data_IF_044801781175
#
_entry.id   IF_044801781175
#
_cell.length_a   1.000
_cell.length_b   1.000
_cell.length_c   1.000
_cell.angle_alpha   90.00
_cell.angle_beta   90.00
_cell.angle_gamma   90.00
#
_symmetry.space_group_name_H-M   'P 1'
#
loop_
_entity.id
_entity.type
_entity.pdbx_description
1 polymer ?
#
# COMPACT_ATOMS: atom_id res chain seq x y z
N UNK A 1 -18.08 -15.07 -27.10
CA UNK A 1 -16.81 -14.81 -26.09
C UNK A 1 -16.74 -13.84 -25.62
N UNK A 2 -17.91 -12.90 -23.90
CA UNK A 2 -17.48 -13.73 -23.31
C UNK A 2 -16.14 -13.56 -22.43
N UNK A 3 -16.00 -12.10 -22.43
CA UNK A 3 -15.01 -11.57 -20.87
C UNK A 3 -15.59 -12.40 -19.99
N UNK A 4 -14.93 -12.47 -18.48
CA UNK A 4 -15.47 -12.68 -17.39
C UNK A 4 -15.16 -11.53 -16.36
N UNK A 5 -16.71 -11.71 -16.21
CA UNK A 5 -16.29 -10.61 -14.81
C UNK A 5 -16.01 -10.68 -13.65
N UNK A 6 -15.16 -9.25 -13.54
CA UNK A 6 -14.09 -9.43 -12.63
C UNK A 6 -14.75 -9.16 -10.78
N UNK A 7 -16.35 -9.61 -11.19
CA UNK A 7 -17.50 -9.09 -10.11
C UNK A 7 -17.39 -10.64 -9.15
N UNK A 8 -16.48 -11.13 -8.50
CA UNK A 8 -16.78 -11.88 -7.36
C UNK A 8 -15.41 -11.94 -6.29
N UNK A 9 -15.09 -11.26 -5.35
CA UNK A 9 -14.52 -11.47 -4.55
C UNK A 9 -15.33 -12.10 -3.45
N UNK A 10 -14.98 -13.41 -3.26
CA UNK A 10 -15.86 -14.38 -2.62
C UNK A 10 -15.96 -13.80 -1.05
N UNK A 11 -17.11 -13.26 -0.61
CA UNK A 11 -17.62 -13.23 0.72
C UNK A 11 -17.03 -14.14 1.48
N UNK A 12 -17.16 -14.97 1.54
CA UNK A 12 -16.60 -16.26 2.16
C UNK A 12 -14.93 -16.52 2.50
N UNK A 13 -14.21 -15.62 1.93
CA UNK A 13 -12.85 -15.29 2.20
C UNK A 13 -12.68 -13.96 3.47
N UNK A 14 -13.72 -13.56 3.30
CA UNK A 14 -13.30 -12.34 4.61
C UNK A 14 -13.72 -13.03 5.84
N UNK A 15 -14.87 -13.91 5.57
CA UNK A 15 -15.46 -14.82 6.64
C UNK A 15 -14.65 -15.85 7.12
N UNK A 16 -13.66 -16.55 6.22
CA UNK A 16 -12.99 -17.38 6.92
C UNK A 16 -11.27 -16.69 7.63
N UNK A 17 -11.01 -14.95 7.18
CA UNK A 17 -10.70 -14.56 7.96
C UNK A 17 -10.64 -14.32 9.23
N UNK A 18 -11.88 -13.48 9.49
CA UNK A 18 -12.60 -13.52 10.65
C UNK A 18 -12.54 -14.70 11.97
N UNK A 19 -12.89 -15.85 11.05
CA UNK A 19 -13.11 -17.42 11.43
C UNK A 19 -11.68 -17.57 12.51
N UNK A 20 -10.66 -17.35 11.67
CA UNK A 20 -9.26 -17.83 11.75
C UNK A 20 -8.90 -16.72 12.92
N UNK A 21 -8.91 -15.51 13.24
CA UNK A 21 -8.83 -14.41 14.47
C UNK A 21 -9.28 -15.04 15.48
N UNK A 22 -10.92 -15.34 15.44
CA UNK A 22 -11.55 -15.81 16.48
C UNK A 22 -11.35 -17.00 16.80
N UNK A 23 -10.71 -18.06 16.00
CA UNK A 23 -10.46 -19.69 16.73
C UNK A 23 -9.20 -19.59 17.11
N UNK A 24 -8.04 -18.09 17.49
CA UNK A 24 -6.75 -18.07 18.02
C UNK A 24 -6.73 -18.30 19.57
N UNK A 25 -7.00 -19.44 20.62
CA UNK A 25 -6.74 -19.23 21.47
C UNK A 25 -5.76 -18.14 22.22
N UNK A 26 -6.28 -17.21 23.32
CA UNK A 26 -5.46 -16.52 23.65
C UNK A 26 -4.07 -16.93 24.35
N UNK A 27 -3.00 -16.30 23.89
CA UNK A 27 -1.50 -16.92 24.04
C UNK A 27 -2.31 -17.11 25.42
N UNK A 28 -1.50 -18.46 26.40
CA UNK A 28 -1.63 -18.85 27.63
C UNK A 28 -0.55 -18.22 28.19
N UNK A 29 0.24 -17.06 29.19
CA UNK A 29 1.00 -16.59 29.68
C UNK A 29 1.51 -17.25 30.57
N UNK A 30 2.49 -18.10 30.14
CA UNK A 30 3.06 -18.88 31.45
C UNK A 30 3.12 -18.23 32.74
N UNK A 31 2.98 -18.10 33.97
CA UNK A 31 3.07 -17.42 35.30
C UNK A 31 4.67 -17.66 35.11
N UNK A 32 5.13 -16.33 35.50
CA UNK A 32 6.59 -16.26 35.94
C UNK A 32 6.98 -16.93 37.06
N UNK A 33 8.17 -17.91 36.92
CA UNK A 33 8.72 -19.03 37.83
C UNK A 33 9.32 -17.90 39.07
N UNK A 34 8.02 -18.42 39.94
CA UNK A 34 8.51 -17.48 40.79
C UNK A 34 10.29 -17.59 41.87
N UNK A 35 10.59 -16.27 42.77
CA UNK A 35 12.03 -16.36 43.23
C UNK A 35 11.71 -16.81 44.44
N UNK A 36 13.12 -17.93 45.40
CA UNK A 36 13.35 -18.77 46.73
C UNK A 36 12.56 -17.42 47.49
N UNK A 37 11.66 -18.47 48.45
CA UNK A 37 11.58 -18.08 49.66
C UNK A 37 11.52 -17.13 50.33
N UNK A 38 11.72 -15.82 50.55
CA UNK A 38 12.06 -14.54 51.83
C UNK A 38 10.84 -14.52 52.43
N UNK A 39 11.12 -14.23 53.58
CA UNK A 39 9.48 -14.23 54.62
C UNK A 39 8.53 -13.88 54.82
N UNK A 40 7.49 -14.08 54.70
CA UNK A 40 6.56 -13.80 55.01
C UNK A 40 5.58 -12.52 56.19
N UNK A 41 5.35 -11.66 55.44
CA UNK A 41 5.08 -10.22 56.59
C UNK A 41 3.87 -10.51 56.90
N UNK A 42 3.25 -9.98 57.76
CA UNK A 42 1.97 -10.39 58.46
C UNK A 42 0.65 -9.41 57.55
N UNK A 43 0.06 -9.91 57.54
CA UNK A 43 -1.69 -9.57 56.92
C UNK A 43 -2.12 -8.68 56.83
N UNK A 44 -1.20 -7.08 55.92
CA UNK A 44 -2.28 -5.85 56.09
C UNK A 44 -3.26 -6.04 55.81
N UNK A 45 -4.20 -4.94 56.54
CA UNK A 45 -5.88 -5.50 56.04
C UNK A 45 -6.19 -4.85 54.60
N UNK A 46 -7.42 -5.16 54.22
CA UNK A 46 -7.79 -4.91 52.43
C UNK A 46 -8.00 -3.03 52.85
N UNK A 47 -7.25 -2.51 52.06
CA UNK A 47 -7.14 -1.09 52.13
C UNK A 47 -6.96 -0.61 50.71
N UNK A 48 -8.35 -1.16 50.81
CA UNK A 48 -9.31 -0.34 48.81
C UNK A 48 -8.48 0.38 48.50
N UNK A 49 -7.56 0.56 47.31
CA UNK A 49 -7.83 1.60 46.33
C UNK A 49 -6.93 0.69 44.85
N UNK A 50 -7.03 -0.35 44.54
CA UNK A 50 -6.39 -1.14 43.38
C UNK A 50 -7.28 -0.65 41.96
N UNK A 51 -8.75 0.27 42.35
CA UNK A 51 -9.61 0.66 41.21
C UNK A 51 -9.27 1.29 40.00
N UNK A 52 -7.86 2.26 40.05
CA UNK A 52 -6.99 2.84 38.65
C UNK A 52 -5.85 1.65 38.00
N UNK A 53 -5.67 1.09 38.52
CA UNK A 53 -4.70 0.32 38.02
C UNK A 53 -6.03 -0.62 37.19
N UNK A 54 -6.84 -1.32 37.54
CA UNK A 54 -7.36 -2.33 36.71
C UNK A 54 -7.78 -1.51 34.98
N UNK A 55 -8.71 -0.23 35.17
CA UNK A 55 -8.73 0.73 33.87
C UNK A 55 -7.64 0.56 33.06
N UNK A 56 -6.44 1.19 33.68
CA UNK A 56 -5.15 1.03 33.14
C UNK A 56 -4.96 0.26 32.54
N UNK A 57 -4.68 -0.85 32.99
CA UNK A 57 -4.24 -2.24 32.33
C UNK A 57 -5.44 -2.59 30.62
N UNK A 58 -6.93 -2.32 31.11
CA UNK A 58 -7.94 -2.52 30.15
C UNK A 58 -8.35 -1.73 29.45
N UNK A 59 -7.69 0.04 28.98
CA UNK A 59 -7.50 0.51 28.31
C UNK A 59 -6.12 0.22 27.44
N UNK A 60 -5.37 0.06 27.51
CA UNK A 60 -4.11 -0.92 27.30
C UNK A 60 -4.17 -1.61 26.55
N UNK A 61 -5.02 -2.59 26.80
CA UNK A 61 -5.42 -4.04 25.84
C UNK A 61 -6.47 -3.58 24.92
N UNK A 62 -7.49 -2.32 24.96
CA UNK A 62 -8.51 -2.05 24.14
C UNK A 62 -7.57 -1.43 23.24
N UNK A 63 -6.88 -0.63 23.07
CA UNK A 63 -5.85 -0.39 22.39
C UNK A 63 -5.04 -0.91 21.78
N UNK A 64 -4.71 -2.07 21.62
CA UNK A 64 -3.87 -3.18 20.82
C UNK A 64 -4.53 -4.02 20.37
N UNK A 65 -5.80 -4.02 21.38
CA UNK A 65 -6.90 -4.51 20.13
C UNK A 65 -7.40 -4.26 19.02
N UNK A 66 -7.46 -2.48 19.23
CA UNK A 66 -7.75 -1.37 17.94
C UNK A 66 -6.78 -1.95 17.03
N UNK A 67 -5.48 -1.67 17.43
CA UNK A 67 -4.32 -1.94 16.65
C UNK A 67 -4.36 -2.68 15.42
N UNK A 68 -4.65 -4.56 16.06
CA UNK A 68 -4.56 -5.44 15.73
C UNK A 68 -5.54 -5.31 14.38
N UNK A 69 -7.40 -4.59 14.95
CA UNK A 69 -8.04 -4.67 13.69
C UNK A 69 -7.51 -3.68 12.81
N UNK A 70 -7.04 -2.60 13.09
CA UNK A 70 -6.27 -1.79 12.17
C UNK A 70 -5.29 -2.33 11.35
N UNK A 71 -4.28 -3.74 12.05
CA UNK A 71 -3.48 -4.00 10.97
C UNK A 71 -4.43 -5.41 9.95
N UNK A 72 -5.61 -5.95 10.46
CA UNK A 72 -6.37 -6.75 9.52
C UNK A 72 -6.84 -6.24 8.44
N UNK A 73 -7.55 -5.13 8.91
CA UNK A 73 -8.81 -4.15 7.43
C UNK A 73 -7.39 -4.06 6.48
N UNK A 74 -6.51 -3.06 6.89
CA UNK A 74 -4.98 -2.82 6.07
C UNK A 74 -4.45 -3.97 5.04
N UNK A 75 -4.96 -5.29 5.56
CA UNK A 75 -4.47 -6.42 5.11
C UNK A 75 -5.42 -7.39 4.08
N UNK A 76 -7.26 -7.05 4.69
CA UNK A 76 -7.76 -7.35 3.62
C UNK A 76 -8.38 -6.45 2.30
N UNK A 77 -7.90 -4.93 2.87
CA UNK A 77 -7.40 -4.09 1.51
C UNK A 77 -6.81 -4.37 0.57
N UNK A 78 -5.28 -4.65 1.13
CA UNK A 78 -4.34 -4.74 0.47
C UNK A 78 -3.88 -6.12 -0.03
N UNK A 79 -3.90 -7.28 0.14
CA UNK A 79 -4.48 -8.53 0.01
C UNK A 79 -4.89 -8.53 -1.74
N UNK A 80 -5.67 -7.92 -1.94
CA UNK A 80 -6.02 -8.41 -4.22
C UNK A 80 -4.94 -8.00 -4.23
N UNK A 81 -4.17 -6.93 -3.85
CA UNK A 81 -3.08 -6.36 -4.74
C UNK A 81 -2.02 -6.80 -4.24
N UNK A 82 -1.64 -7.63 -3.42
CA UNK A 82 -0.38 -8.31 -3.26
C UNK A 82 -0.43 -9.52 -4.34
N UNK A 83 -2.00 -10.29 -4.70
CA UNK A 83 -2.39 -11.31 -5.42
C UNK A 83 -2.00 -10.84 -6.63
N UNK A 84 -2.29 -9.43 -7.02
CA UNK A 84 -2.37 -8.92 -8.99
C UNK A 84 -0.67 -9.13 -9.10
N UNK A 85 -0.03 -8.31 -8.05
CA UNK A 85 1.38 -7.99 -8.29
C UNK A 85 2.11 -9.10 -7.99
N UNK A 86 1.64 -10.56 -7.72
CA UNK A 86 2.73 -11.70 -7.52
C UNK A 86 4.00 -11.70 -8.30
N UNK A 87 3.25 -12.33 -9.55
CA UNK A 87 4.12 -12.22 -10.57
C UNK A 87 4.90 -11.11 -11.52
N UNK A 88 4.68 -9.88 -10.92
CA UNK A 88 4.98 -8.50 -11.24
C UNK A 88 6.34 -8.59 -11.70
N UNK A 89 7.75 -9.03 -11.12
CA UNK A 89 8.76 -9.24 -10.88
C UNK A 89 9.40 -10.17 -12.18
N UNK A 90 8.17 -11.23 -12.76
CA UNK A 90 8.48 -12.13 -13.78
C UNK A 90 7.97 -11.67 -15.38
N UNK A 91 7.86 -10.37 -15.59
CA UNK A 91 7.00 -9.89 -17.08
C UNK A 91 7.83 -10.06 -17.80
N UNK A 92 7.86 -10.66 -18.89
CA UNK A 92 8.80 -10.71 -20.37
C UNK A 92 9.02 -9.06 -20.54
N UNK A 93 8.14 -8.04 -20.02
CA UNK A 93 8.67 -6.55 -20.54
C UNK A 93 9.70 -6.05 -19.80
N UNK A 94 10.26 -6.40 -18.99
CA UNK A 94 11.28 -6.11 -18.04
C UNK A 94 12.55 -6.28 -18.75
N UNK A 95 12.62 -7.45 -19.52
CA UNK A 95 13.61 -7.84 -20.43
C UNK A 95 13.64 -8.04 -22.12
N UNK A 96 12.68 -7.97 -22.37
CA UNK A 96 12.47 -7.60 -23.62
C UNK A 96 13.18 -6.70 -24.32
N UNK A 97 14.47 -7.15 -24.93
CA UNK A 97 15.42 -6.33 -25.69
C UNK A 97 14.52 -5.40 -26.97
N UNK A 98 13.94 -4.46 -26.92
CA UNK A 98 13.48 -3.20 -27.79
C UNK A 98 13.81 -3.98 -29.18
N UNK A 99 13.78 -4.43 -30.28
CA UNK A 99 14.51 -4.30 -31.45
C UNK A 99 13.85 -3.01 -31.98
N UNK A 100 14.27 -1.90 -31.82
CA UNK A 100 14.07 -0.67 -31.87
C UNK A 100 14.64 -0.21 -33.15
N UNK A 101 15.06 -1.14 -34.27
CA UNK A 101 16.13 -1.04 -34.84
C UNK A 101 15.03 -0.75 -36.30
N UNK A 102 14.91 0.30 -37.08
CA UNK A 102 14.65 1.28 -37.94
C UNK A 102 13.50 1.45 -38.66
N UNK A 103 12.17 1.00 -37.63
CA UNK A 103 10.64 1.66 -38.40
C UNK A 103 9.80 1.81 -37.27
N UNK A 104 10.03 3.24 -36.61
CA UNK A 104 9.10 4.20 -35.57
C UNK A 104 9.24 3.63 -34.62
N UNK A 105 8.77 4.45 -33.32
CA UNK A 105 9.09 4.27 -32.08
C UNK A 105 7.67 3.72 -31.47
N UNK A 106 7.38 2.49 -31.88
CA UNK A 106 5.87 2.15 -31.59
C UNK A 106 6.01 0.84 -30.41
N UNK A 107 7.36 0.73 -29.86
CA UNK A 107 7.42 -0.56 -29.15
C UNK A 107 7.11 -0.36 -27.85
N UNK A 108 6.86 0.65 -26.90
CA UNK A 108 6.11 0.64 -25.98
C UNK A 108 5.41 1.74 -25.41
N UNK A 109 4.46 1.23 -25.28
CA UNK A 109 3.09 1.58 -25.11
C UNK A 109 3.58 2.93 -23.64
N UNK A 110 3.52 3.99 -23.88
CA UNK A 110 3.21 5.07 -22.77
C UNK A 110 1.80 5.20 -21.91
N UNK A 111 1.46 3.92 -21.68
CA UNK A 111 0.71 3.30 -20.67
C UNK A 111 0.99 2.23 -19.79
N UNK A 112 0.29 2.47 -18.47
CA UNK A 112 0.75 1.60 -17.62
C UNK A 112 0.42 0.45 -18.28
N UNK A 113 1.00 -0.27 -17.23
CA UNK A 113 0.42 -2.53 -17.67
C UNK A 113 -0.76 -2.35 -17.06
N UNK A 114 -1.45 -3.76 -17.77
CA UNK A 114 -2.51 -4.19 -17.09
C UNK A 114 -2.59 -4.54 -15.99
N UNK A 115 -2.01 -5.21 -14.86
CA UNK A 115 -1.62 -5.38 -14.06
C UNK A 115 -1.79 -3.95 -12.70
N UNK A 116 -0.68 -3.29 -13.08
CA UNK A 116 -0.58 -1.69 -12.39
C UNK A 116 -1.95 -1.27 -12.53
N UNK A 117 -2.72 -1.16 -13.67
CA UNK A 117 -4.20 -0.41 -14.30
C UNK A 117 -4.98 -1.29 -13.10
N UNK A 118 -5.08 -2.70 -12.98
CA UNK A 118 -5.71 -3.03 -12.33
C UNK A 118 -5.75 -3.06 -10.47
N UNK A 119 -4.54 -2.85 -10.48
CA UNK A 119 -4.19 -2.37 -8.79
C UNK A 119 -4.69 -1.04 -8.86
N UNK A 120 -4.42 0.14 -9.80
CA UNK A 120 -5.23 1.69 -9.45
C UNK A 120 -7.12 1.06 -9.41
N UNK A 121 -7.50 0.44 -9.81
CA UNK A 121 -8.91 0.12 -10.06
C UNK A 121 -9.27 -0.26 -8.95
N UNK A 122 -8.39 -0.97 -8.59
CA UNK A 122 -8.88 -2.01 -6.84
C UNK A 122 -8.67 -0.15 -5.82
N UNK A 123 -7.65 0.28 -6.06
CA UNK A 123 -7.72 1.32 -5.11
C UNK A 123 -8.49 2.33 -4.87
N UNK A 124 -9.20 3.11 -6.22
CA UNK A 124 -10.40 3.59 -6.54
C UNK A 124 -11.40 2.72 -6.23
N UNK A 125 -11.99 1.00 -6.28
CA UNK A 125 -12.91 0.99 -5.86
C UNK A 125 -13.22 0.63 -4.07
N UNK A 126 -11.97 1.24 -3.63
CA UNK A 126 -12.04 0.67 -1.82
C UNK A 126 -12.56 2.13 -1.54
N UNK A 127 -12.28 3.14 -1.89
CA UNK A 127 -13.21 4.86 -1.40
C UNK A 127 -14.39 4.97 -0.80
N UNK A 128 -15.59 4.36 -1.59
CA UNK A 128 -16.98 4.31 -1.90
C UNK A 128 -16.93 3.18 -0.51
N UNK A 129 -16.10 2.14 -0.50
CA UNK A 129 -16.26 0.94 0.67
C UNK A 129 -16.30 1.20 2.23
N UNK A 130 -15.12 2.40 1.97
CA UNK A 130 -14.20 3.17 3.23
C UNK A 130 -15.02 3.35 4.25
N UNK A 131 -15.50 4.78 3.19
CA UNK A 131 -16.60 6.06 3.55
C UNK A 131 -17.86 5.36 3.67
N UNK A 132 -18.85 4.34 3.32
CA UNK A 132 -20.30 3.80 3.23
C UNK A 132 -20.10 3.26 5.24
N UNK A 133 -18.69 2.56 5.31
CA UNK A 133 -18.53 1.96 6.70
C UNK A 133 -18.56 3.20 7.72
N UNK A 134 -17.80 4.06 7.65
CA UNK A 134 -17.67 5.38 8.23
C UNK A 134 -19.04 6.28 8.32
N UNK A 135 -20.03 6.56 7.65
CA UNK A 135 -21.38 6.84 7.45
C UNK A 135 -22.10 6.39 8.10
N UNK A 136 -22.31 4.81 8.26
CA UNK A 136 -22.81 3.79 9.48
C UNK A 136 -22.89 4.07 10.55
N UNK A 137 -21.47 3.92 10.99
CA UNK A 137 -20.51 4.52 12.27
C UNK A 137 -21.03 5.92 12.69
N UNK A 138 -21.23 6.58 11.89
CA UNK A 138 -21.70 8.14 12.38
C UNK A 138 -22.92 8.16 12.50
N UNK A 139 -23.85 7.34 11.73
CA UNK A 139 -25.52 7.43 12.10
C UNK A 139 -25.80 6.53 13.26
N UNK A 140 -24.72 5.32 13.67
CA UNK A 140 -25.05 4.74 14.96
C UNK A 140 -24.57 5.68 15.97
N UNK A 141 -23.65 6.21 15.79
CA UNK A 141 -23.52 7.35 17.07
C UNK A 141 -24.35 8.14 17.35
N UNK A 142 -24.89 8.72 16.58
CA UNK A 142 -26.02 9.95 16.54
C UNK A 142 -27.26 9.13 17.28
N UNK A 143 -27.96 7.74 16.76
CA UNK A 143 -28.94 7.26 17.87
C UNK A 143 -28.83 7.20 19.45
N UNK A 144 -26.95 6.71 19.47
CA UNK A 144 -26.68 6.96 20.75
C UNK A 144 -26.52 8.30 21.90
N UNK A 145 -26.36 8.88 20.96
CA UNK A 145 -26.14 10.47 21.08
C UNK A 145 -27.50 10.89 22.07
N UNK A 146 -28.67 10.75 20.69
CA UNK A 146 -30.09 11.25 21.29
C UNK A 146 -30.79 10.91 22.37
N UNK A 147 -29.90 9.30 23.35
CA UNK A 147 -30.87 8.34 24.34
C UNK A 147 -30.12 8.92 25.53
N UNK A 148 -28.77 9.81 25.93
CA UNK A 148 -28.16 10.16 27.07
C UNK A 148 -27.35 11.29 26.87
N UNK A 149 -27.98 11.77 27.83
CA UNK A 149 -27.89 13.47 27.94
C UNK A 149 -26.52 13.93 28.30
N UNK A 150 -25.27 13.19 28.32
CA UNK A 150 -24.03 13.39 29.13
C UNK A 150 -23.02 14.14 28.14
N UNK A 151 -22.21 15.10 28.82
CA UNK A 151 -21.98 15.89 28.11
C UNK A 151 -20.48 15.36 27.29
N UNK A 152 -20.52 16.03 26.07
CA UNK A 152 -19.23 16.18 25.71
C UNK A 152 -17.96 16.62 25.53
N UNK A 153 -17.21 15.70 26.48
CA UNK A 153 -15.55 16.59 26.81
C UNK A 153 -14.61 15.53 25.96
N UNK A 154 -14.90 14.74 24.91
CA UNK A 154 -14.41 14.11 24.11
C UNK A 154 -13.83 14.78 22.68
N UNK A 155 -12.28 14.76 23.08
CA UNK A 155 -11.55 15.55 21.77
C UNK A 155 -12.05 15.10 20.26
N UNK A 156 -11.30 16.05 19.48
CA UNK A 156 -11.18 15.72 17.71
C UNK A 156 -11.15 13.82 17.75
N UNK A 157 -12.53 13.07 17.55
CA UNK A 157 -12.24 11.94 17.13
C UNK A 157 -12.28 11.65 15.76
N UNK A 158 -10.55 11.23 15.15
CA UNK A 158 -10.43 10.53 13.83
C UNK A 158 -11.30 9.14 13.77
N UNK A 159 -12.28 9.53 13.38
CA UNK A 159 -13.05 8.14 12.72
C UNK A 159 -13.53 8.39 11.00
N UNK A 160 -13.26 7.72 10.43
CA UNK A 160 -13.61 7.19 8.80
C UNK A 160 -12.33 6.72 8.19
N UNK A 161 -13.15 6.80 6.84
CA UNK A 161 -11.96 6.74 5.33
C UNK A 161 -10.48 7.64 5.78
N UNK A 162 -10.19 8.63 6.09
CA UNK A 162 -8.64 9.31 6.51
C UNK A 162 -8.15 8.22 7.57
N UNK A 163 -8.77 7.59 8.34
CA UNK A 163 -7.78 6.60 8.95
C UNK A 163 -7.24 5.27 8.40
N UNK A 164 -7.78 4.96 7.31
CA UNK A 164 -7.80 3.84 7.16
C UNK A 164 -7.10 3.94 5.23
N UNK A 165 -7.57 4.73 4.67
CA UNK A 165 -7.13 4.98 3.73
C UNK A 165 -5.12 5.19 2.96
N UNK A 166 -5.09 6.62 3.93
CA UNK A 166 -3.52 6.51 3.90
C UNK A 166 -2.18 5.42 4.25
N UNK A 167 -2.92 4.21 5.12
CA UNK A 167 -2.58 2.89 5.67
C UNK A 167 -2.16 2.13 4.73
N UNK A 168 -3.61 1.97 3.89
CA UNK A 168 -3.74 0.99 3.15
C UNK A 168 -2.65 1.65 1.64
N UNK A 169 -2.73 2.92 1.43
CA UNK A 169 -2.20 3.16 0.36
C UNK A 169 -0.74 3.44 0.06
N UNK A 170 0.05 3.23 1.58
CA UNK A 170 1.52 3.77 2.14
C UNK A 170 1.49 1.76 1.85
N UNK A 171 1.39 1.00 2.50
CA UNK A 171 1.05 -0.96 2.22
C UNK A 171 1.09 -0.91 0.79
N UNK A 172 0.35 -0.10 0.15
CA UNK A 172 0.17 -0.87 -1.33
C UNK A 172 1.38 -0.37 -2.50
N UNK A 173 2.02 0.93 -1.94
CA UNK A 173 3.03 1.81 -2.05
C UNK A 173 4.15 0.94 -1.91
N UNK A 174 4.28 0.68 -0.67
CA UNK A 174 5.62 -0.42 0.04
C UNK A 174 5.67 -1.78 -0.95
N UNK A 175 4.47 -2.22 -1.25
CA UNK A 175 4.24 -3.85 -1.80
C UNK A 175 4.75 -3.73 -3.15
N UNK A 176 4.45 -2.50 -4.01
CA UNK A 176 4.54 -2.40 -5.31
C UNK A 176 6.34 -2.07 -5.52
N UNK A 177 6.73 -1.40 -4.50
CA UNK A 177 8.54 -1.38 -4.61
C UNK A 177 9.39 -2.33 -4.12
N UNK A 178 8.78 -3.19 -3.17
CA UNK A 178 9.10 -4.17 -2.72
C UNK A 178 8.98 -5.23 -4.32
N UNK A 179 7.93 -5.41 -4.84
CA UNK A 179 7.97 -6.06 -5.93
C UNK A 179 9.00 -5.76 -7.64
N UNK A 180 9.13 -4.35 -7.21
CA UNK A 180 10.00 -3.63 -8.44
C UNK A 180 11.48 -4.10 -8.14
N UNK A 181 11.55 -4.17 -6.94
CA UNK A 181 13.17 -4.21 -6.14
C UNK A 181 13.25 -6.00 -6.89
N UNK A 182 12.46 -6.55 -6.93
CA UNK A 182 12.64 -8.27 -7.48
C UNK A 182 12.73 -8.43 -8.72
N UNK A 183 12.99 -6.85 -9.76
CA UNK A 183 13.07 -7.61 -11.13
C UNK A 183 14.84 -7.73 -11.09
N UNK A 184 15.50 -8.92 -11.80
CA UNK A 184 17.02 -8.78 -11.54
C UNK A 184 17.46 -8.38 -12.96
N UNK A 185 17.19 -8.28 -13.76
CA UNK A 185 17.06 -7.78 -14.97
C UNK A 185 16.26 -6.90 -15.77
N UNK A 186 16.48 -5.44 -16.20
CA UNK A 186 15.96 -4.56 -16.73
C UNK A 186 16.69 -3.82 -17.93
N UNK A 187 16.06 -4.32 -18.85
CA UNK A 187 16.52 -3.79 -20.51
C UNK A 187 15.92 -2.28 -20.34
N UNK A 188 16.72 -1.40 -21.81
CA UNK A 188 16.27 -0.07 -21.58
C UNK A 188 14.66 0.45 -21.77
N UNK A 189 14.26 -0.46 -22.53
CA UNK A 189 12.64 -0.62 -22.57
C UNK A 189 11.93 -0.75 -21.38
N UNK A 190 12.04 -1.87 -20.51
CA UNK A 190 11.61 -2.17 -18.97
C UNK A 190 12.08 -1.39 -18.09
N UNK A 191 13.32 -0.24 -18.03
CA UNK A 191 13.22 0.84 -17.36
C UNK A 191 12.58 2.11 -17.51
N UNK A 192 11.66 1.98 -18.60
CA UNK A 192 10.89 3.11 -19.04
C UNK A 192 9.32 2.78 -18.57
N UNK A 193 8.74 1.00 -19.05
CA UNK A 193 8.11 0.87 -18.33
C UNK A 193 7.54 1.03 -16.93
N UNK A 194 8.75 0.32 -16.10
CA UNK A 194 8.43 0.64 -14.69
C UNK A 194 8.87 2.20 -14.41
N UNK A 195 8.68 2.67 -15.00
CA UNK A 195 8.96 4.49 -14.58
C UNK A 195 7.02 5.08 -15.06
N UNK A 196 6.72 4.45 -16.31
CA UNK A 196 5.52 4.60 -16.54
C UNK A 196 4.44 4.18 -15.17
N UNK A 197 4.80 2.36 -14.77
CA UNK A 197 3.79 2.00 -14.10
C UNK A 197 3.72 2.66 -12.88
N UNK A 198 4.93 3.24 -12.31
CA UNK A 198 5.16 3.96 -10.74
C UNK A 198 4.85 4.76 -10.91
N UNK A 199 5.00 5.81 -11.97
CA UNK A 199 3.97 7.22 -11.85
C UNK A 199 2.16 7.18 -12.05
N UNK A 200 2.41 6.08 -12.66
CA UNK A 200 0.53 6.16 -12.78
C UNK A 200 0.23 5.78 -11.03
N UNK A 201 0.93 4.98 -10.45
CA UNK A 201 -0.04 3.85 -9.03
C UNK A 201 0.53 5.46 -8.01
N UNK A 202 1.64 6.14 -8.60
CA UNK A 202 1.95 7.55 -7.69
C UNK A 202 0.69 8.53 -7.67
N UNK A 203 0.78 8.64 -8.84
CA UNK A 203 -0.89 9.45 -9.10
C UNK A 203 -2.34 9.29 -8.97
N UNK A 204 -2.43 7.67 -8.65
CA UNK A 204 -3.56 7.50 -7.93
C UNK A 204 -3.74 7.39 -6.93
N UNK A 205 -2.57 7.26 -5.92
CA UNK A 205 -2.33 7.21 -4.26
C UNK A 205 -2.46 8.43 -3.97
N UNK A 206 -2.24 9.91 -4.49
CA UNK A 206 -1.76 11.27 -4.60
C UNK A 206 -3.67 11.60 -4.56
N UNK A 207 -4.22 11.24 -5.67
CA UNK A 207 -5.73 11.51 -5.87
C UNK A 207 -6.47 11.05 -4.82
N UNK A 208 -6.22 9.92 -4.16
CA UNK A 208 -6.61 9.60 -2.89
C UNK A 208 -6.08 10.07 -2.01
N UNK A 209 -5.26 11.09 -1.41
CA UNK A 209 -5.13 11.89 -0.57
C UNK A 209 -3.65 11.67 0.07
N UNK A 210 -2.92 10.32 -0.61
CA UNK A 210 -2.25 9.32 0.42
C UNK A 210 -0.46 10.52 0.33
N UNK A 211 0.33 10.58 0.84
CA UNK A 211 1.78 10.64 0.86
C UNK A 211 2.07 9.60 -0.15
N UNK A 212 3.24 10.12 -0.77
CA UNK A 212 3.46 9.48 -1.84
C UNK A 212 4.92 8.83 -1.64
N UNK A 213 5.23 7.74 -1.61
CA UNK A 213 6.83 7.28 -0.83
C UNK A 213 7.27 6.66 -2.08
N UNK A 214 6.36 6.61 -3.55
CA UNK A 214 6.74 6.43 -4.68
C UNK A 214 7.87 7.47 -5.24
N UNK A 215 7.75 8.99 -4.70
CA UNK A 215 8.55 9.87 -5.18
C UNK A 215 10.14 9.82 -5.85
N UNK A 216 10.65 8.94 -4.52
CA UNK A 216 12.01 8.95 -4.60
C UNK A 216 12.73 8.31 -5.81
N UNK A 217 11.81 6.68 -5.99
CA UNK A 217 12.41 5.70 -6.84
C UNK A 217 11.92 6.03 -8.01
N UNK A 218 10.90 6.64 -8.51
CA UNK A 218 10.50 7.51 -9.46
C UNK A 218 11.51 8.55 -10.20
N UNK A 219 11.74 9.59 -8.91
CA UNK A 219 12.83 10.71 -9.85
C UNK A 219 14.44 9.62 -9.78
N UNK A 220 14.62 8.75 -8.90
CA UNK A 220 15.93 8.05 -9.64
C UNK A 220 15.79 7.02 -11.29
N UNK A 221 14.69 6.41 -11.48
CA UNK A 221 14.65 5.91 -12.34
C UNK A 221 14.11 6.98 -13.83
N UNK A 222 13.92 8.20 -13.78
CA UNK A 222 14.19 9.08 -14.55
C UNK A 222 15.74 9.98 -14.78
N UNK A 223 15.90 9.59 -13.54
CA UNK A 223 17.75 9.75 -14.26
C UNK A 223 18.18 9.09 -14.66
N UNK A 224 18.32 8.01 -14.81
CA UNK A 224 18.80 6.74 -14.87
C UNK A 224 18.44 6.50 -16.92
N UNK A 225 17.19 7.12 -16.42
CA UNK A 225 16.83 7.19 -17.99
C UNK A 225 17.54 7.95 -18.95
N UNK A 226 17.70 8.96 -18.19
CA UNK A 226 18.16 10.35 -18.87
C UNK A 226 20.10 9.80 -19.29
N UNK A 227 20.64 9.06 -18.69
CA UNK A 227 21.87 8.90 -18.74
C UNK A 227 21.97 7.56 -19.58
N UNK A 228 20.95 6.95 -19.84
CA UNK A 228 20.89 5.73 -20.86
C UNK A 228 20.45 6.33 -22.50
N UNK A 229 20.10 7.63 -22.59
CA UNK A 229 19.77 8.82 -23.90
C UNK A 229 21.21 8.59 -23.95
N UNK A 230 21.33 7.63 -25.53
CA UNK A 230 23.06 8.23 -26.20
C UNK A 230 23.01 9.41 -25.99
N UNK A 231 24.18 10.28 -25.47
CA UNK A 231 24.45 11.07 -25.23
C UNK A 231 24.89 11.89 -26.76
N UNK A 232 23.88 12.77 -27.43
CA UNK A 232 23.89 12.63 -28.78
C UNK A 232 25.00 12.59 -29.88
N UNK A 233 26.04 11.85 -30.12
CA UNK A 233 27.12 11.68 -30.48
C UNK A 233 27.88 12.77 -31.37
N UNK A 234 28.46 13.65 -30.81
CA UNK A 234 28.52 15.22 -31.68
C UNK A 234 28.59 14.54 -33.16
N UNK A 235 27.46 15.40 -33.38
CA UNK A 235 27.23 15.04 -34.93
C UNK A 235 27.88 15.22 -35.89
N UNK A 236 28.75 14.39 -36.26
CA UNK A 236 30.26 14.17 -36.97
C UNK A 236 29.35 15.25 -37.67
N UNK A 237 29.94 16.38 -37.59
CA UNK A 237 29.62 17.15 -38.96
C UNK A 237 30.42 17.08 -40.06
N UNK A 238 29.86 16.52 -41.17
CA UNK A 238 30.58 15.67 -41.97
C UNK A 238 31.58 16.21 -42.58
N UNK A 239 32.56 16.06 -42.44
CA UNK A 239 34.04 16.70 -43.06
C UNK A 239 33.17 17.90 -44.40
N UNK A 240 33.64 18.75 -44.17
CA UNK A 240 32.79 20.07 -45.53
C UNK A 240 33.32 19.09 -46.42
N UNK A 241 32.52 18.62 -47.29
CA UNK A 241 32.59 17.99 -48.81
C UNK A 241 33.21 18.97 -49.75
N UNK A 242 34.29 19.39 -50.06
CA UNK A 242 35.44 20.24 -50.90
C UNK A 242 33.91 20.16 -51.70
N UNK A 243 33.54 21.19 -52.28
CA UNK A 243 32.56 21.71 -53.78
C UNK A 243 33.52 21.73 -54.65
N UNK A 244 33.28 21.18 -55.89
CA UNK A 244 34.47 21.65 -56.58
C UNK A 244 33.56 22.79 -57.33
N UNK A 245 34.54 24.03 -57.66
CA UNK A 245 34.23 25.18 -57.99
C UNK A 245 34.21 24.71 -59.52
N UNK A 246 32.93 25.02 -60.35
CA UNK A 246 32.58 25.11 -61.48
C UNK A 246 33.04 26.25 -62.19
N UNK A 247 34.45 26.46 -62.55
CA UNK A 247 34.81 27.72 -63.35
C UNK A 247 35.14 27.06 -65.09
N UNK A 248 33.59 27.37 -65.89
CA UNK A 248 34.12 27.38 -67.59
C UNK A 248 32.78 28.33 -67.79
#
# INVERSE_FOLDING_TARGET
DLMPSLSTIPTASVAKALQIIESQPPAETQPPEGPPAASIPPPQAPGSSDGPFVLAVAVAEFDRLRSRVKDVVSQCCTYPVTVTLQDYHSLTEWTAVSNDTLMGEVGLSGSPTSLITAVGEHLLSLVPHLESHSQQHQQQQQQVANQTPVSPAHGPQESGASVWLPRVLGSVGSTLLAKAAQIERLSSGGLRQLATDLSYIQKVIEALGGAAEIVDLTTCLDAMQKQLQPKGGAQGQPPARDQPSADG
#
